data_IF_103000431606
#
_entry.id   IF_103000431606
#
_cell.length_a   1.000
_cell.length_b   1.000
_cell.length_c   1.000
_cell.angle_alpha   90.00
_cell.angle_beta   90.00
_cell.angle_gamma   90.00
#
_symmetry.space_group_name_H-M   'P 1'
#
loop_
_entity.id
_entity.type
_entity.pdbx_description
1 polymer ?
#
# COMPACT_ATOMS: atom_id res chain seq x y z
N UNK A 1 40.00 -16.87 -18.59
CA UNK A 1 39.44 -16.24 -16.88
C UNK A 1 39.66 -17.45 -16.51
N UNK A 2 40.50 -17.26 -15.04
CA UNK A 2 40.19 -17.97 -13.58
C UNK A 2 39.41 -17.91 -12.99
N UNK A 3 38.49 -18.84 -12.48
CA UNK A 3 37.42 -19.15 -11.51
C UNK A 3 37.43 -17.85 -10.72
N UNK A 4 38.83 -17.57 -9.87
CA UNK A 4 39.62 -16.58 -9.25
C UNK A 4 39.24 -14.95 -9.86
N UNK A 5 39.25 -14.73 -11.15
CA UNK A 5 39.25 -13.23 -11.85
C UNK A 5 37.84 -12.98 -11.81
N UNK A 6 36.82 -14.32 -12.17
CA UNK A 6 35.46 -14.02 -12.32
C UNK A 6 35.06 -13.24 -11.41
N UNK A 7 35.17 -14.56 -9.91
CA UNK A 7 34.72 -14.12 -8.50
C UNK A 7 35.02 -12.40 -8.24
N UNK A 8 36.72 -12.13 -8.65
CA UNK A 8 37.10 -10.72 -7.94
C UNK A 8 36.74 -9.36 -9.26
N UNK A 9 36.04 -10.03 -10.33
CA UNK A 9 34.96 -9.04 -10.94
C UNK A 9 33.87 -8.45 -10.60
N UNK A 10 32.90 -9.42 -10.00
CA UNK A 10 32.02 -10.06 -9.14
C UNK A 10 31.80 -8.88 -8.00
N UNK A 11 32.98 -9.53 -7.48
CA UNK A 11 32.84 -8.54 -5.82
C UNK A 11 33.25 -6.72 -6.30
N UNK A 12 33.64 -6.37 -7.12
CA UNK A 12 34.05 -4.82 -7.84
C UNK A 12 32.80 -4.79 -8.89
N UNK A 13 32.10 -5.33 -9.09
CA UNK A 13 30.24 -5.01 -9.84
C UNK A 13 30.17 -4.99 -8.90
N UNK A 14 29.74 -5.86 -7.81
CA UNK A 14 28.90 -5.81 -6.93
C UNK A 14 28.95 -4.31 -5.78
N UNK A 15 30.37 -4.14 -5.00
CA UNK A 15 30.18 -2.94 -4.63
C UNK A 15 29.87 -1.63 -5.05
N UNK A 16 30.12 -1.64 -6.42
CA UNK A 16 29.97 -0.53 -7.56
C UNK A 16 28.65 -0.19 -7.50
N UNK A 17 27.68 -1.09 -7.46
CA UNK A 17 26.65 -1.49 -7.53
C UNK A 17 25.80 -0.60 -6.06
N UNK A 18 26.34 -1.92 -4.87
CA UNK A 18 25.68 -1.14 -3.46
C UNK A 18 26.12 0.60 -3.49
N UNK A 19 27.32 0.91 -3.65
CA UNK A 19 27.47 2.32 -3.88
C UNK A 19 26.47 2.92 -4.64
N UNK A 20 26.01 2.91 -5.59
CA UNK A 20 24.88 3.32 -6.70
C UNK A 20 23.48 3.19 -6.00
N UNK A 21 23.40 1.69 -5.28
CA UNK A 21 22.36 1.38 -4.49
C UNK A 21 21.79 2.92 -3.15
N UNK A 22 23.10 2.99 -2.47
CA UNK A 22 23.18 3.24 -0.98
C UNK A 22 22.68 4.92 -1.60
N UNK A 23 23.13 5.39 -2.71
CA UNK A 23 23.54 6.92 -3.20
C UNK A 23 22.05 7.68 -3.89
N UNK A 24 21.04 6.66 -4.00
CA UNK A 24 19.86 6.61 -4.61
C UNK A 24 19.11 7.16 -3.90
N UNK A 25 17.81 8.43 -4.51
CA UNK A 25 16.59 8.63 -3.94
C UNK A 25 15.66 7.66 -2.91
N UNK A 26 15.41 6.33 -3.68
CA UNK A 26 14.67 4.90 -3.18
C UNK A 26 15.23 4.55 -1.53
N UNK A 27 16.53 4.56 -1.61
CA UNK A 27 17.57 4.29 -0.65
C UNK A 27 17.39 5.09 0.51
N UNK A 28 17.68 6.38 0.50
CA UNK A 28 17.38 7.73 1.22
C UNK A 28 16.14 7.98 1.76
N UNK A 29 14.98 7.39 0.67
CA UNK A 29 13.64 6.97 1.09
C UNK A 29 13.61 5.87 2.35
N UNK A 30 13.95 4.69 2.00
CA UNK A 30 13.67 3.76 2.60
C UNK A 30 14.30 3.69 3.97
N UNK A 31 15.89 4.49 4.07
CA UNK A 31 16.19 4.74 4.99
C UNK A 31 15.20 5.91 5.99
N UNK A 32 14.21 6.49 5.56
CA UNK A 32 13.99 7.68 6.20
C UNK A 32 12.55 6.99 6.79
N UNK A 33 12.33 5.96 5.78
CA UNK A 33 10.93 5.32 6.52
C UNK A 33 11.25 4.47 7.78
N UNK A 34 12.58 3.66 7.64
CA UNK A 34 12.34 2.73 8.60
C UNK A 34 13.09 3.80 9.90
N UNK A 35 13.86 4.67 10.01
CA UNK A 35 13.87 5.50 11.01
C UNK A 35 12.60 6.11 12.03
N UNK A 36 11.86 6.00 11.23
CA UNK A 36 10.15 6.55 11.62
C UNK A 36 9.75 5.98 12.16
N UNK A 37 9.64 4.34 10.99
CA UNK A 37 8.68 3.13 12.02
C UNK A 37 9.37 2.51 12.74
N UNK A 38 10.37 3.02 13.28
CA UNK A 38 10.61 2.27 15.26
C UNK A 38 10.93 1.09 15.11
N UNK A 39 10.96 0.37 14.23
CA UNK A 39 10.91 -1.23 13.78
C UNK A 39 12.73 -0.98 14.23
N UNK A 40 12.83 -2.04 15.13
CA UNK A 40 14.16 -2.41 15.35
C UNK A 40 15.32 -3.43 14.38
N UNK A 41 16.28 -3.41 13.94
CA UNK A 41 16.86 -4.63 13.29
C UNK A 41 17.15 -5.84 14.16
N UNK A 42 16.45 -6.76 13.59
CA UNK A 42 16.71 -8.48 13.99
C UNK A 42 17.61 -9.19 13.20
N UNK A 43 18.40 -9.67 13.49
CA UNK A 43 19.62 -10.60 12.92
C UNK A 43 18.62 -12.16 12.67
N UNK A 44 19.36 -13.00 12.30
CA UNK A 44 18.73 -14.43 12.26
C UNK A 44 18.51 -15.14 12.87
N UNK A 45 18.86 -14.59 14.22
CA UNK A 45 19.13 -15.87 15.44
C UNK A 45 19.11 -16.27 17.18
N UNK A 46 18.18 -14.86 17.21
CA UNK A 46 17.36 -15.11 18.81
C UNK A 46 16.04 -15.05 19.17
N UNK A 47 15.14 -14.51 18.17
CA UNK A 47 13.27 -14.33 18.61
C UNK A 47 12.39 -14.91 17.32
N UNK A 48 11.38 -14.83 17.81
CA UNK A 48 10.59 -15.06 16.63
C UNK A 48 10.50 -13.77 15.63
N UNK A 49 10.49 -13.90 14.45
CA UNK A 49 10.52 -12.37 13.52
C UNK A 49 9.47 -11.98 14.28
N UNK A 50 8.77 -10.51 14.49
CA UNK A 50 7.61 -9.52 14.20
C UNK A 50 7.87 -8.27 13.46
N UNK A 51 6.93 -8.69 12.59
CA UNK A 51 7.32 -7.82 11.51
C UNK A 51 7.03 -6.19 11.99
N UNK A 52 5.58 -6.33 13.04
CA UNK A 52 5.58 -5.21 14.04
C UNK A 52 6.75 -4.32 14.63
N UNK A 53 7.87 -5.15 15.18
CA UNK A 53 8.90 -4.54 15.95
C UNK A 53 10.01 -4.82 14.98
N UNK A 54 10.43 -5.40 13.91
CA UNK A 54 11.29 -6.26 14.03
C UNK A 54 11.45 -5.80 12.01
N UNK A 55 12.99 -5.38 11.19
CA UNK A 55 13.24 -5.47 10.02
C UNK A 55 14.67 -6.18 9.91
N UNK A 56 14.68 -7.02 8.88
CA UNK A 56 15.98 -7.41 8.61
C UNK A 56 15.78 -7.14 7.29
N UNK A 57 17.08 -7.81 6.69
CA UNK A 57 17.53 -7.80 4.92
C UNK A 57 16.26 -7.90 4.50
N UNK A 58 15.67 -8.78 4.23
CA UNK A 58 14.16 -9.00 3.09
C UNK A 58 13.50 -7.74 3.42
N UNK A 59 12.79 -7.52 4.59
CA UNK A 59 12.66 -5.82 5.00
C UNK A 59 12.90 -4.81 4.17
N UNK A 60 14.38 -4.44 3.98
CA UNK A 60 15.16 -3.62 3.54
C UNK A 60 14.83 -3.82 2.01
N UNK A 61 15.17 -5.06 1.39
CA UNK A 61 14.74 -4.89 0.02
C UNK A 61 13.48 -4.68 -0.85
N UNK A 62 12.37 -5.12 0.20
CA UNK A 62 11.31 -4.74 -0.05
C UNK A 62 10.63 -3.31 0.11
N UNK A 63 11.52 -2.58 0.82
CA UNK A 63 10.97 -1.41 1.31
C UNK A 63 11.57 -0.67 -0.02
N UNK A 64 12.65 -0.75 -0.58
CA UNK A 64 13.96 -0.50 -1.28
C UNK A 64 12.61 -0.10 -2.32
N UNK A 65 12.50 -1.38 -3.27
CA UNK A 65 10.87 -1.54 -3.92
C UNK A 65 10.34 -1.12 -3.88
N UNK A 66 9.51 -0.65 -2.91
CA UNK A 66 8.30 0.05 -2.55
C UNK A 66 8.48 1.66 -2.69
N UNK A 67 9.86 1.83 -2.36
CA UNK A 67 10.45 3.47 -2.35
C UNK A 67 10.56 3.70 -3.75
N UNK A 68 11.31 2.76 -5.17
CA UNK A 68 11.06 2.91 -5.91
C UNK A 68 9.84 3.05 -6.58
N UNK A 69 8.95 2.69 -6.32
CA UNK A 69 7.24 2.61 -6.94
C UNK A 69 6.69 4.15 -6.17
N UNK A 70 7.11 4.51 -5.25
CA UNK A 70 6.25 5.69 -4.26
C UNK A 70 6.96 7.31 -5.42
N UNK A 71 8.47 6.79 -5.75
CA UNK A 71 9.30 7.86 -6.66
C UNK A 71 8.12 8.20 -8.20
N UNK A 72 8.11 6.85 -8.44
CA UNK A 72 7.81 6.49 -10.00
C UNK A 72 6.14 7.52 -9.91
N UNK A 73 5.46 6.84 -9.22
CA UNK A 73 4.12 7.83 -8.58
C UNK A 73 4.26 9.29 -8.53
N UNK A 74 5.14 9.75 -7.57
CA UNK A 74 5.16 11.77 -6.99
C UNK A 74 5.08 11.73 -8.79
N UNK A 75 5.13 11.78 -9.80
CA UNK A 75 5.15 11.86 -10.70
C UNK A 75 3.74 12.23 -11.22
N UNK A 76 3.36 11.45 -11.16
CA UNK A 76 1.42 11.64 -11.46
C UNK A 76 0.83 12.64 -10.41
N UNK A 77 0.33 14.07 -11.07
CA UNK A 77 -0.74 14.60 -10.21
C UNK A 77 -2.21 14.29 -9.73
N UNK A 78 -2.44 13.09 -10.02
CA UNK A 78 -3.70 12.52 -9.42
C UNK A 78 -3.61 11.99 -8.47
N UNK A 79 -2.38 11.61 -7.78
CA UNK A 79 -2.35 10.40 -7.02
C UNK A 79 -0.88 11.23 -6.31
N UNK A 80 -1.57 11.18 -4.87
CA UNK A 80 0.17 11.27 -3.80
C UNK A 80 0.17 10.48 -3.02
N UNK A 81 0.88 9.20 -2.58
CA UNK A 81 1.21 8.44 -2.17
C UNK A 81 2.28 8.56 -1.30
N UNK A 82 2.45 7.79 -0.02
CA UNK A 82 3.40 8.04 0.66
C UNK A 82 3.06 5.90 1.18
N UNK A 83 5.08 5.99 1.62
CA UNK A 83 4.90 4.51 2.06
C UNK A 83 4.82 4.77 3.96
N UNK A 84 4.15 3.43 4.58
CA UNK A 84 3.35 3.50 5.43
C UNK A 84 3.52 2.35 6.10
N UNK A 85 2.71 1.75 7.45
CA UNK A 85 2.87 0.93 8.40
C UNK A 85 1.44 0.46 8.37
N UNK A 86 1.54 -0.95 7.62
CA UNK A 86 -0.39 -1.15 7.69
C UNK A 86 -1.17 -1.82 9.36
N UNK A 87 0.00 -2.76 9.92
CA UNK A 87 -0.53 -3.09 11.28
C UNK A 87 -0.95 -1.94 11.81
N UNK A 88 0.22 -0.74 11.48
CA UNK A 88 -0.04 0.10 13.07
C UNK A 88 -2.00 1.03 12.39
N UNK A 89 -1.88 0.75 11.41
CA UNK A 89 -3.42 1.24 10.66
C UNK A 89 -4.39 0.08 11.05
N UNK A 90 -3.97 -1.21 10.91
CA UNK A 90 -5.05 -2.75 10.89
C UNK A 90 -5.46 -2.73 11.88
N UNK A 91 -4.50 -2.59 13.09
CA UNK A 91 -4.10 -3.49 14.90
C UNK A 91 -4.17 -4.64 14.85
N UNK A 92 -4.27 -5.39 13.26
CA UNK A 92 -4.29 -7.38 13.11
C UNK A 92 -2.75 -7.38 12.50
N UNK A 93 -2.37 -8.57 12.68
CA UNK A 93 -0.98 -9.21 11.81
C UNK A 93 -2.05 -9.89 10.65
N UNK A 94 -1.73 -9.22 9.14
CA UNK A 94 -2.18 -9.81 7.79
C UNK A 94 -1.19 -10.89 7.71
N UNK A 95 0.29 -11.30 8.26
CA UNK A 95 0.69 -12.30 7.54
C UNK A 95 2.20 -12.59 8.29
N UNK A 96 2.69 -13.75 9.06
CA UNK A 96 3.98 -13.71 9.26
C UNK A 96 5.26 -13.57 8.18
N UNK A 97 4.34 -13.52 6.82
CA UNK A 97 5.57 -13.88 5.59
C UNK A 97 5.67 -12.26 5.12
N UNK A 98 4.43 -11.43 5.27
CA UNK A 98 4.14 -9.90 4.20
C UNK A 98 4.37 -8.95 5.28
N UNK A 99 5.68 -8.12 4.39
CA UNK A 99 6.62 -7.29 4.83
C UNK A 99 5.06 -6.00 5.62
N UNK A 100 5.80 -5.06 6.68
CA UNK A 100 4.40 -4.86 7.09
C UNK A 100 4.36 -3.10 6.26
N UNK A 101 4.75 -2.96 5.28
CA UNK A 101 4.70 -1.44 4.59
C UNK A 101 3.63 -1.73 3.41
N UNK A 102 3.02 -0.62 3.24
CA UNK A 102 2.15 -0.70 2.00
C UNK A 102 2.32 1.03 1.34
N UNK A 103 1.88 1.41 0.27
CA UNK A 103 1.40 2.78 -0.09
C UNK A 103 0.49 3.03 0.02
N UNK A 104 -0.50 4.05 0.60
CA UNK A 104 -1.26 4.98 1.12
C UNK A 104 -1.35 6.10 0.59
N UNK A 105 -2.55 6.68 0.00
CA UNK A 105 -3.02 8.06 -0.52
C UNK A 105 -2.66 8.54 0.68
N UNK A 106 -2.09 9.92 0.51
CA UNK A 106 -1.29 10.61 1.58
C UNK A 106 -2.69 11.29 2.20
N UNK A 107 -4.02 11.79 1.42
CA UNK A 107 -5.25 12.40 1.73
C UNK A 107 -5.65 11.20 2.77
N UNK A 108 -5.92 10.20 2.74
CA UNK A 108 -6.59 9.03 3.41
C UNK A 108 -5.45 8.64 4.38
N UNK A 109 -4.05 8.75 4.58
CA UNK A 109 -3.37 8.40 5.67
C UNK A 109 -4.05 9.49 7.08
N UNK A 110 -3.50 10.77 6.06
CA UNK A 110 -3.41 12.01 6.87
C UNK A 110 -5.05 12.06 8.33
N UNK A 111 -6.69 11.66 7.27
CA UNK A 111 -7.32 11.29 7.81
C UNK A 111 -7.81 10.20 8.86
N UNK A 112 -6.71 8.98 8.69
CA UNK A 112 -6.74 7.51 9.50
C UNK A 112 -6.03 8.42 10.96
N UNK A 113 -4.61 9.39 10.72
CA UNK A 113 -4.09 9.59 12.01
C UNK A 113 -5.03 10.46 12.82
N UNK A 114 -5.61 11.72 12.10
CA UNK A 114 -6.69 12.39 13.20
C UNK A 114 -8.00 11.54 13.51
N UNK A 115 -8.49 10.65 12.64
CA UNK A 115 -8.96 9.90 13.69
C UNK A 115 -8.90 9.51 14.67
N UNK A 116 -7.66 8.48 14.87
CA UNK A 116 -7.17 7.89 15.75
C UNK A 116 -6.86 8.68 17.14
N UNK A 117 -6.54 9.83 16.92
CA UNK A 117 -5.47 10.77 17.62
C UNK A 117 -6.80 11.51 18.33
N UNK A 118 -8.16 11.17 17.73
CA UNK A 118 -9.47 12.08 17.89
C UNK A 118 -9.76 10.89 19.39
N UNK A 119 -9.44 9.41 19.21
CA UNK A 119 -10.45 8.49 20.36
C UNK A 119 -9.08 8.09 21.19
N UNK A 120 -8.38 9.15 21.17
CA UNK A 120 -6.97 8.96 22.07
C UNK A 120 -6.69 7.62 21.79
N UNK A 121 -6.46 7.18 20.77
CA UNK A 121 -5.54 5.98 20.56
C UNK A 121 -4.26 6.20 19.77
N UNK A 122 -3.73 7.49 20.82
CA UNK A 122 -2.49 7.83 20.45
C UNK A 122 -1.17 6.94 20.71
N UNK A 123 -0.83 6.50 19.24
CA UNK A 123 0.35 4.96 19.87
C UNK A 123 1.57 5.62 20.81
N UNK A 124 1.36 4.83 21.71
CA UNK A 124 2.54 5.46 22.90
C UNK A 124 3.82 4.98 22.20
N UNK A 125 4.61 6.02 22.57
CA UNK A 125 6.30 6.04 21.36
C UNK A 125 7.49 4.92 22.14
N UNK A 126 7.44 3.96 22.43
CA UNK A 126 8.61 3.60 22.91
C UNK A 126 9.80 3.24 22.94
N UNK A 127 10.02 3.10 21.40
CA UNK A 127 11.12 2.43 20.81
C UNK A 127 12.21 3.73 20.12
N UNK A 128 13.54 3.47 20.55
CA UNK A 128 14.47 4.35 20.00
C UNK A 128 14.75 3.99 18.22
N UNK A 129 14.83 4.40 17.30
CA UNK A 129 15.11 4.11 16.17
C UNK A 129 16.81 3.83 16.13
N UNK A 130 17.49 2.69 15.11
CA UNK A 130 18.40 2.26 14.96
C UNK A 130 19.18 4.21 14.50
N UNK A 131 20.59 3.36 15.09
CA UNK A 131 21.77 5.13 14.66
C UNK A 131 22.73 4.79 13.49
N UNK A 132 23.12 5.47 12.68
CA UNK A 132 24.06 5.07 11.82
C UNK A 132 23.91 4.49 10.20
N UNK A 133 24.76 4.16 9.60
CA UNK A 133 24.07 3.23 8.44
C UNK A 133 23.16 2.38 8.23
N UNK A 134 22.00 2.30 7.79
CA UNK A 134 21.66 0.90 7.53
C UNK A 134 22.32 -0.70 6.94
N UNK A 135 23.40 0.10 5.60
CA UNK A 135 24.37 -0.94 5.07
C UNK A 135 25.26 -1.68 6.77
N UNK A 136 25.74 -1.12 7.58
CA UNK A 136 26.15 -1.22 8.69
C UNK A 136 25.93 -2.17 9.86
N UNK A 137 24.56 -1.92 9.59
CA UNK A 137 23.52 -2.53 10.95
C UNK A 137 23.23 -3.92 10.18
N UNK A 138 23.31 -3.85 9.03
CA UNK A 138 22.95 -5.57 7.85
C UNK A 138 24.08 -6.08 8.15
N UNK A 139 25.59 -5.79 8.14
CA UNK A 139 26.79 -6.22 7.74
C UNK A 139 27.13 -6.88 8.84
N UNK A 140 26.23 -6.60 10.35
CA UNK A 140 26.66 -7.27 11.84
C UNK A 140 26.55 -8.61 11.68
N UNK A 141 25.33 -9.06 11.17
CA UNK A 141 25.21 -10.41 11.35
C UNK A 141 25.43 -11.08 9.80
N UNK A 142 26.10 -10.68 8.93
CA UNK A 142 25.91 -11.14 7.45
C UNK A 142 27.81 -11.01 7.26
N UNK A 143 28.27 -11.84 6.35
CA UNK A 143 29.15 -11.97 5.47
C UNK A 143 29.11 -10.91 4.33
N UNK A 144 30.34 -9.85 4.34
CA UNK A 144 30.26 -8.65 3.35
C UNK A 144 29.93 -8.95 2.22
N UNK A 145 30.54 -9.58 1.59
CA UNK A 145 30.34 -10.16 0.02
C UNK A 145 29.01 -10.67 -0.04
N UNK A 146 28.47 -11.95 0.42
CA UNK A 146 27.14 -12.11 0.35
C UNK A 146 26.16 -10.79 0.90
N UNK A 147 26.11 -10.45 1.65
CA UNK A 147 25.21 -8.79 1.89
C UNK A 147 25.68 -7.73 0.34
N UNK A 148 26.68 -7.70 0.13
CA UNK A 148 26.89 -6.68 -1.24
C UNK A 148 26.09 -7.85 -2.47
N UNK A 149 26.55 -9.23 -2.71
CA UNK A 149 25.86 -9.35 -3.92
C UNK A 149 24.22 -9.39 -3.82
N UNK A 150 23.83 -9.71 -2.44
CA UNK A 150 22.32 -9.93 -2.02
C UNK A 150 21.53 -8.18 -2.21
N UNK A 151 22.55 -7.26 -1.63
CA UNK A 151 22.26 -5.73 -2.17
C UNK A 151 22.60 -4.99 -3.86
N UNK A 152 23.15 -6.40 -4.38
CA UNK A 152 23.42 -5.58 -6.08
C UNK A 152 22.47 -6.56 -6.39
N UNK A 153 21.41 -7.68 -6.44
CA UNK A 153 20.54 -8.04 -6.88
C UNK A 153 19.77 -7.25 -7.41
N UNK A 154 18.58 -6.35 -6.41
CA UNK A 154 17.33 -5.48 -7.04
C UNK A 154 17.86 -4.71 -7.99
N UNK A 155 17.07 -4.75 -9.10
CA UNK A 155 17.26 -3.49 -10.03
C UNK A 155 17.38 -1.68 -9.99
N UNK A 156 18.37 -1.03 -10.48
CA UNK A 156 18.57 0.29 -9.71
C UNK A 156 17.29 1.47 -10.78
N UNK A 157 17.30 0.65 -12.41
CA UNK A 157 16.23 1.46 -13.11
C UNK A 157 15.27 0.57 -13.64
N UNK A 158 14.51 1.01 -14.69
CA UNK A 158 13.61 0.39 -15.42
C UNK A 158 13.86 -0.32 -16.84
N UNK A 159 15.19 0.42 -17.00
CA UNK A 159 16.43 0.18 -18.35
C UNK A 159 16.78 -2.02 -17.46
N UNK A 160 16.76 -2.05 -16.45
CA UNK A 160 17.68 -3.06 -16.24
C UNK A 160 16.85 -3.95 -15.67
N UNK A 161 15.70 -4.18 -15.68
CA UNK A 161 14.42 -4.83 -15.89
C UNK A 161 14.27 -5.46 -17.12
N UNK A 162 13.99 -4.55 -18.50
CA UNK A 162 13.91 -4.56 -19.68
C UNK A 162 14.96 -5.23 -20.19
N UNK A 163 16.14 -5.39 -19.60
CA UNK A 163 17.22 -6.32 -20.36
C UNK A 163 17.32 -7.45 -19.41
N UNK A 164 16.34 -8.01 -18.46
CA UNK A 164 16.11 -9.14 -18.02
C UNK A 164 16.58 -9.28 -16.54
N UNK A 165 17.20 -7.83 -16.11
CA UNK A 165 17.91 -7.94 -15.00
C UNK A 165 16.34 -8.92 -13.68
N UNK A 166 16.80 -9.79 -13.33
CA UNK A 166 15.85 -10.27 -12.17
C UNK A 166 14.95 -9.40 -11.40
N UNK A 167 14.07 -9.55 -10.56
CA UNK A 167 13.61 -8.81 -9.92
C UNK A 167 12.83 -9.78 -8.77
N UNK A 168 12.82 -9.21 -7.71
CA UNK A 168 12.78 -10.34 -6.17
C UNK A 168 11.75 -10.23 -5.80
N UNK A 169 11.40 -9.58 -5.50
CA UNK A 169 9.69 -9.34 -4.54
C UNK A 169 8.54 -9.06 -5.54
N UNK A 170 8.68 -7.39 -6.15
CA UNK A 170 7.81 -7.63 -7.17
C UNK A 170 8.74 -6.44 -8.06
N UNK A 171 8.01 -6.29 -9.18
CA UNK A 171 8.27 -5.39 -10.14
C UNK A 171 7.70 -4.07 -10.04
N UNK A 172 8.21 -2.64 -9.47
CA UNK A 172 8.05 -1.52 -9.02
C UNK A 172 7.75 -1.13 -10.24
N UNK A 173 8.37 -1.21 -11.47
CA UNK A 173 7.22 0.04 -12.80
C UNK A 173 6.47 -0.61 -13.28
N UNK A 174 6.22 -2.14 -12.97
CA UNK A 174 5.01 -2.40 -13.96
C UNK A 174 3.85 -2.18 -13.09
N UNK A 175 3.90 -2.18 -11.86
CA UNK A 175 3.50 -2.00 -10.76
C UNK A 175 2.49 -0.59 -11.13
N UNK A 176 3.41 0.67 -11.04
CA UNK A 176 3.52 1.72 -11.22
C UNK A 176 2.43 1.73 -12.57
N UNK A 177 3.10 1.54 -13.70
CA UNK A 177 2.52 1.59 -15.06
C UNK A 177 1.02 1.42 -14.96
N UNK A 178 0.40 0.37 -14.16
CA UNK A 178 -0.87 -0.01 -13.99
C UNK A 178 -1.57 1.48 -13.20
N UNK A 179 -1.48 1.80 -12.32
CA UNK A 179 -1.85 2.67 -11.64
C UNK A 179 -1.95 4.24 -12.69
N UNK A 180 -1.14 4.26 -13.03
CA UNK A 180 -0.35 5.68 -13.77
C UNK A 180 -1.52 5.83 -15.30
N UNK A 181 -1.63 4.53 -15.72
CA UNK A 181 -2.14 4.45 -16.87
C UNK A 181 -4.12 4.37 -16.72
N UNK A 182 -4.39 4.00 -14.89
CA UNK A 182 -5.53 4.00 -14.77
C UNK A 182 -6.52 5.32 -15.25
N UNK A 183 -7.65 5.54 -15.08
CA UNK A 183 -8.28 6.48 -15.28
C UNK A 183 -9.09 6.51 -13.75
N UNK A 184 -8.97 5.76 -12.61
CA UNK A 184 -9.33 5.89 -11.25
C UNK A 184 -7.85 5.56 -10.62
N UNK A 185 -6.73 6.19 -10.47
CA UNK A 185 -5.11 5.59 -9.95
C UNK A 185 -5.76 5.20 -8.79
N UNK A 186 -6.35 5.67 -7.72
CA UNK A 186 -6.38 5.91 -6.43
C UNK A 186 -7.14 4.38 -5.79
N UNK A 187 -8.12 3.71 -6.92
CA UNK A 187 -8.95 2.35 -6.88
C UNK A 187 -7.71 1.16 -7.32
N UNK A 188 -6.77 1.56 -8.27
CA UNK A 188 -6.10 0.77 -9.07
C UNK A 188 -4.77 0.63 -7.83
N UNK A 189 -4.48 1.05 -7.37
CA UNK A 189 -3.51 1.45 -6.12
C UNK A 189 -3.86 0.31 -5.11
N UNK A 190 -5.54 0.59 -4.58
CA UNK A 190 -5.77 -0.32 -4.12
C UNK A 190 -6.01 -1.52 -3.94
N UNK A 191 -6.56 -2.08 -5.08
CA UNK A 191 -6.34 -3.45 -5.96
C UNK A 191 -5.08 -3.95 -6.21
N UNK A 192 -3.73 -3.52 -6.70
CA UNK A 192 -2.34 -3.37 -6.46
C UNK A 192 -2.01 -3.97 -4.98
N UNK A 193 -2.24 -3.22 -3.91
CA UNK A 193 -2.12 -3.45 -2.94
C UNK A 193 -2.40 -4.96 -2.34
N UNK A 194 -4.07 -4.85 -2.73
CA UNK A 194 -4.51 -6.10 -2.46
C UNK A 194 -3.91 -7.01 -2.28
N UNK A 195 -3.56 -7.45 -3.80
CA UNK A 195 -3.01 -8.66 -4.26
C UNK A 195 -1.68 -8.57 -4.16
N UNK A 196 -1.07 -7.50 -3.97
CA UNK A 196 0.66 -7.62 -3.64
C UNK A 196 0.54 -8.20 -2.15
N UNK A 197 0.04 -7.63 -1.71
CA UNK A 197 -0.35 -7.87 0.16
C UNK A 197 -0.81 -9.36 0.72
N UNK A 198 -1.67 -9.82 0.00
CA UNK A 198 -2.62 -11.15 0.14
C UNK A 198 -3.73 -10.74 0.79
N UNK A 199 -4.23 -9.53 0.73
CA UNK A 199 -5.45 -8.92 1.76
C UNK A 199 -6.51 -10.37 1.52
N UNK A 200 -6.48 -10.35 0.01
CA UNK A 200 -7.94 -11.43 -0.07
C UNK A 200 -7.94 -12.42 1.21
N UNK A 201 -7.01 -12.73 1.67
CA UNK A 201 -7.14 -13.92 2.63
C UNK A 201 -7.86 -13.30 4.03
N UNK A 202 -8.23 -11.97 4.21
CA UNK A 202 -8.59 -11.25 5.29
C UNK A 202 -10.09 -10.72 5.31
N UNK A 203 -10.29 -10.16 3.51
CA UNK A 203 -11.23 -9.96 3.15
C UNK A 203 -12.46 -10.73 2.53
N UNK A 204 -11.69 -11.86 2.15
CA UNK A 204 -12.32 -12.51 1.15
C UNK A 204 -11.75 -14.23 1.04
N UNK A 205 -11.97 -14.49 2.23
CA UNK A 205 -11.25 -15.70 2.29
C UNK A 205 -11.83 -16.97 1.65
N UNK A 206 -12.95 -16.81 1.00
CA UNK A 206 -13.23 -17.78 -0.09
C UNK A 206 -12.77 -17.37 -2.01
N UNK A 207 -11.93 -16.59 -2.00
CA UNK A 207 -11.41 -16.28 -3.15
C UNK A 207 -12.16 -16.25 -3.84
N UNK A 208 -13.05 -15.38 -3.95
CA UNK A 208 -14.01 -15.03 -5.04
C UNK A 208 -13.84 -13.93 -5.58
N UNK A 209 -13.08 -12.85 -5.35
CA UNK A 209 -11.99 -11.98 -6.46
C UNK A 209 -13.12 -10.86 -6.23
N UNK A 210 -13.52 -10.18 -5.25
CA UNK A 210 -14.65 -8.63 -5.74
C UNK A 210 -13.94 -7.54 -6.36
N UNK A 211 -12.27 -7.41 -5.99
CA UNK A 211 -12.18 -6.22 -6.88
C UNK A 211 -12.07 -6.52 -8.60
N UNK A 212 -11.72 -7.38 -8.57
CA UNK A 212 -11.67 -7.56 -9.83
C UNK A 212 -12.75 -8.25 -10.55
N UNK A 213 -13.96 -8.50 -9.91
CA UNK A 213 -14.97 -8.28 -11.05
C UNK A 213 -15.27 -6.86 -10.89
N UNK A 214 -15.56 -5.98 -9.65
CA UNK A 214 -15.37 -4.92 -9.70
C UNK A 214 -14.80 -4.32 -11.31
N UNK A 215 -13.35 -3.90 -11.19
CA UNK A 215 -12.82 -3.59 -12.31
C UNK A 215 -13.11 -4.08 -13.60
N UNK A 216 -13.50 -5.32 -13.58
CA UNK A 216 -13.68 -5.78 -14.75
C UNK A 216 -15.29 -5.24 -15.34
N UNK A 217 -16.12 -4.88 -14.24
CA UNK A 217 -17.44 -4.72 -14.68
C UNK A 217 -17.67 -3.12 -14.99
N UNK A 218 -16.85 -2.44 -14.09
CA UNK A 218 -17.21 -1.09 -13.75
C UNK A 218 -16.06 0.00 -14.03
N UNK A 219 -14.80 -0.66 -15.15
CA UNK A 219 -13.76 -0.40 -15.62
C UNK A 219 -14.25 1.59 -16.43
N UNK A 220 -15.56 1.84 -16.68
CA UNK A 220 -16.38 2.16 -17.90
C UNK A 220 -16.76 3.48 -16.63
N UNK A 221 -16.67 3.20 -15.35
CA UNK A 221 -17.31 4.83 -14.75
C UNK A 221 -15.98 4.95 -13.64
N UNK A 222 -14.88 5.47 -13.85
CA UNK A 222 -13.54 5.81 -13.21
C UNK A 222 -13.76 6.57 -11.67
N UNK A 223 -14.86 7.80 -12.17
CA UNK A 223 -15.02 8.63 -11.02
C UNK A 223 -15.45 7.60 -9.77
N UNK A 224 -16.62 6.73 -10.11
CA UNK A 224 -17.28 5.95 -8.54
C UNK A 224 -16.16 4.82 -8.48
N UNK A 225 -15.09 4.76 -9.20
CA UNK A 225 -13.92 3.36 -8.84
C UNK A 225 -12.80 4.66 -7.95
N UNK A 226 -12.79 5.82 -8.69
CA UNK A 226 -11.50 6.58 -7.74
C UNK A 226 -12.46 7.06 -6.08
N UNK A 227 -13.72 7.39 -6.27
CA UNK A 227 -14.12 7.61 -4.85
C UNK A 227 -13.99 6.31 -4.04
N UNK A 228 -14.23 4.89 -4.70
CA UNK A 228 -14.54 3.22 -4.18
C UNK A 228 -12.74 3.44 -3.25
N UNK A 229 -12.30 3.70 -4.33
CA UNK A 229 -10.98 3.53 -3.81
C UNK A 229 -10.02 4.48 -2.67
N UNK A 230 -10.41 5.55 -2.46
CA UNK A 230 -10.68 6.51 -1.04
C UNK A 230 -10.84 5.61 -0.09
N UNK A 231 -12.28 5.31 -0.27
CA UNK A 231 -13.02 4.39 0.85
C UNK A 231 -12.59 3.48 1.16
N UNK A 232 -11.99 2.17 0.12
CA UNK A 232 -11.39 1.07 0.64
C UNK A 232 -9.95 1.33 0.82
N UNK A 233 -9.14 2.31 1.35
CA UNK A 233 -7.99 2.69 1.64
C UNK A 233 -8.58 3.04 3.29
N UNK A 234 -9.39 3.78 3.20
CA UNK A 234 -10.49 4.25 4.56
C UNK A 234 -10.60 2.94 5.11
N UNK A 235 -11.46 2.13 4.98
CA UNK A 235 -12.18 1.27 5.88
C UNK A 235 -11.16 0.62 5.82
N UNK A 236 -10.07 -0.11 4.43
CA UNK A 236 -8.99 -1.23 5.56
C UNK A 236 -7.81 -0.69 6.77
N UNK A 237 -7.91 0.56 6.86
CA UNK A 237 -6.96 0.80 7.80
C UNK A 237 -7.60 1.59 9.20
N UNK A 238 -8.82 2.12 9.01
CA UNK A 238 -9.74 2.54 10.05
C UNK A 238 -11.00 1.82 10.59
N UNK A 239 -11.36 1.04 9.66
CA UNK A 239 -12.69 0.38 10.01
C UNK A 239 -12.69 -0.67 9.26
N UNK A 240 -12.54 -1.87 9.58
CA UNK A 240 -12.34 -2.77 8.67
C UNK A 240 -13.56 -3.91 8.92
N UNK A 241 -14.35 -3.98 10.07
CA UNK A 241 -15.39 -4.54 10.10
C UNK A 241 -16.16 -4.18 8.67
N UNK A 242 -16.69 -2.77 8.86
CA UNK A 242 -17.47 -2.14 8.00
C UNK A 242 -16.91 -2.75 6.52
N UNK A 243 -15.49 -2.94 6.47
CA UNK A 243 -15.12 -3.47 4.53
C UNK A 243 -15.36 -4.41 5.01
N UNK A 244 -15.43 -5.60 5.29
CA UNK A 244 -15.81 -7.04 5.47
C UNK A 244 -17.23 -7.32 5.31
N UNK A 245 -18.12 -6.29 5.74
CA UNK A 245 -19.77 -6.44 5.65
C UNK A 245 -19.40 -6.11 4.27
N UNK A 246 -18.91 -5.14 3.44
CA UNK A 246 -19.24 -4.58 2.20
C UNK A 246 -18.61 -5.02 1.44
N UNK A 247 -17.65 -6.32 1.46
CA UNK A 247 -17.51 -7.09 0.42
C UNK A 247 -18.07 -8.46 0.70
N UNK A 248 -18.59 -8.63 1.89
CA UNK A 248 -19.38 -10.05 1.85
C UNK A 248 -21.01 -9.77 0.97
N UNK A 249 -21.30 -8.58 1.25
CA UNK A 249 -22.61 -8.13 0.84
C UNK A 249 -22.37 -8.04 -0.80
N UNK A 250 -21.50 -7.19 -0.86
CA UNK A 250 -21.00 -6.87 -2.75
C UNK A 250 -20.81 -8.55 -3.55
N UNK A 251 -20.41 -9.90 -2.89
CA UNK A 251 -19.92 -10.82 -3.38
C UNK A 251 -21.35 -11.21 -3.44
N UNK A 252 -22.21 -11.55 -2.44
CA UNK A 252 -23.83 -12.10 -2.44
C UNK A 252 -24.27 -11.11 -3.46
N UNK A 253 -24.04 -10.04 -3.81
CA UNK A 253 -25.03 -8.92 -4.80
C UNK A 253 -24.64 -9.65 -6.06
N UNK A 254 -23.04 -9.81 -6.57
CA UNK A 254 -22.62 -10.29 -7.51
C UNK A 254 -23.18 -11.98 -8.17
N UNK A 255 -23.02 -12.48 -7.32
CA UNK A 255 -24.05 -14.00 -7.49
C UNK A 255 -25.46 -14.34 -8.04
N UNK A 256 -26.18 -13.02 -6.73
CA UNK A 256 -27.34 -12.62 -7.64
C UNK A 256 -27.31 -11.90 -8.69
N UNK A 257 -26.84 -11.01 -9.06
CA UNK A 257 -26.89 -10.09 -10.03
C UNK A 257 -26.35 -9.94 -11.46
N UNK A 258 -25.09 -10.65 -11.29
CA UNK A 258 -24.19 -10.63 -12.39
C UNK A 258 -24.20 -12.15 -13.27
N UNK A 259 -24.15 -12.92 -12.48
CA UNK A 259 -24.11 -14.15 -12.70
C UNK A 259 -25.73 -14.99 -12.95
N UNK A 260 -26.56 -14.76 -12.66
CA UNK A 260 -27.93 -15.28 -12.48
C UNK A 260 -29.32 -14.84 -14.07
N UNK A 261 -28.67 -13.44 -14.32
CA UNK A 261 -29.39 -12.70 -14.87
C UNK A 261 -28.81 -12.69 -16.63
N UNK A 262 -30.09 -12.98 -17.78
CA UNK A 262 -29.54 -12.63 -19.23
C UNK A 262 -30.47 -11.85 -19.63
N UNK A 263 -29.89 -10.77 -20.55
CA UNK A 263 -30.59 -9.82 -21.51
C UNK A 263 -30.61 -8.61 -20.34
N UNK A 264 -31.82 -7.79 -20.74
CA UNK A 264 -32.23 -6.66 -20.25
C UNK A 264 -32.25 -6.57 -18.10
N UNK A 265 -32.37 -8.08 -17.97
CA UNK A 265 -32.15 -8.10 -16.21
C UNK A 265 -30.59 -8.02 -16.08
N UNK A 266 -29.80 -7.99 -16.75
CA UNK A 266 -28.63 -7.89 -16.40
C UNK A 266 -28.42 -6.32 -16.54
N UNK A 267 -28.88 -5.38 -17.22
CA UNK A 267 -28.55 -4.23 -16.94
C UNK A 267 -29.31 -3.48 -16.10
N UNK A 268 -30.31 -3.77 -15.57
CA UNK A 268 -31.34 -3.56 -14.46
C UNK A 268 -30.05 -3.86 -12.75
N UNK A 269 -29.67 -5.33 -13.39
CA UNK A 269 -28.71 -5.91 -12.25
C UNK A 269 -27.24 -5.37 -12.06
N UNK A 270 -26.95 -4.49 -13.14
CA UNK A 270 -25.55 -3.92 -13.09
C UNK A 270 -25.71 -2.56 -12.41
N UNK A 271 -27.21 -1.91 -12.38
CA UNK A 271 -27.02 -0.57 -12.10
C UNK A 271 -27.62 -0.36 -10.85
N UNK A 272 -27.95 -1.83 -10.35
CA UNK A 272 -28.30 -2.35 -8.54
C UNK A 272 -26.92 -2.51 -7.94
N UNK A 273 -26.08 -3.29 -8.86
CA UNK A 273 -24.74 -2.88 -7.79
C UNK A 273 -23.99 -1.36 -8.22
N UNK A 274 -24.34 -0.87 -9.03
CA UNK A 274 -24.04 0.96 -9.59
C UNK A 274 -24.03 1.25 -7.77
N UNK A 275 -25.79 1.65 -7.58
CA UNK A 275 -25.86 2.63 -6.43
C UNK A 275 -25.72 1.67 -5.21
N UNK A 276 -25.52 0.24 -5.27
CA UNK A 276 -25.09 -0.46 -3.65
C UNK A 276 -23.73 0.11 -3.71
N UNK A 277 -22.85 0.51 -4.59
CA UNK A 277 -21.18 0.88 -4.76
C UNK A 277 -21.33 2.38 -4.14
N UNK A 278 -22.29 3.25 -4.57
CA UNK A 278 -22.11 4.48 -4.78
C UNK A 278 -22.94 4.99 -3.13
N UNK A 279 -23.96 4.04 -2.48
CA UNK A 279 -24.50 4.23 -1.69
C UNK A 279 -23.21 4.07 -0.42
N UNK A 280 -22.66 3.20 -0.50
CA UNK A 280 -21.17 2.75 0.44
C UNK A 280 -20.67 3.77 0.25
N UNK A 281 -19.82 4.50 -0.82
CA UNK A 281 -19.47 5.51 -0.95
C UNK A 281 -19.71 6.74 -0.52
N UNK A 282 -21.48 7.23 -0.47
CA UNK A 282 -21.90 8.27 0.28
C UNK A 282 -21.70 8.27 1.73
N UNK A 283 -22.02 7.23 1.95
CA UNK A 283 -22.57 6.79 3.70
C UNK A 283 -21.02 7.12 4.56
N UNK A 284 -19.50 6.68 3.48
CA UNK A 284 -18.52 6.54 4.02
C UNK A 284 -17.86 7.89 3.94
N UNK A 285 -18.23 8.32 2.96
CA UNK A 285 -17.65 9.83 3.03
C UNK A 285 -18.26 11.02 3.76
N UNK A 286 -19.70 10.59 3.80
CA UNK A 286 -19.86 11.67 4.39
C UNK A 286 -19.59 11.59 6.24
N UNK A 287 -19.53 10.37 6.58
CA UNK A 287 -19.54 9.89 7.80
C UNK A 287 -17.41 10.61 8.25
N UNK A 288 -16.73 9.89 6.66
CA UNK A 288 -15.71 10.21 7.56
C UNK A 288 -14.77 10.76 6.70
N UNK A 289 -14.87 10.90 5.34
CA UNK A 289 -13.91 11.53 4.08
C UNK A 289 -14.34 13.03 3.80
N UNK A 290 -15.65 13.60 4.48
CA UNK A 290 -15.58 14.94 4.18
C UNK A 290 -14.50 15.68 4.55
N UNK A 291 -14.24 17.02 3.57
CA UNK A 291 -12.67 17.99 3.79
C UNK A 291 -13.46 19.08 4.84
N UNK A 292 -12.81 19.48 6.08
CA UNK A 292 -12.63 20.34 7.30
C UNK A 292 -13.41 21.20 6.47
N UNK A 293 -13.32 21.84 5.42
CA UNK A 293 -13.82 22.80 4.94
C UNK A 293 -15.32 22.55 4.46
N UNK A 294 -15.93 21.69 4.09
CA UNK A 294 -17.19 21.21 3.58
C UNK A 294 -18.33 20.90 4.75
N UNK A 295 -17.15 20.52 5.93
CA UNK A 295 -17.76 20.00 7.19
C UNK A 295 -18.53 21.02 8.11
N UNK A 296 -17.34 22.66 8.24
CA UNK A 296 -17.24 23.69 8.59
C UNK A 296 -18.51 24.01 7.81
N UNK A 297 -19.14 24.37 6.14
CA UNK A 297 -19.55 24.90 5.13
C UNK A 297 -20.94 24.57 6.28
N UNK A 298 -20.96 23.04 5.79
CA UNK A 298 -22.34 22.49 6.61
C UNK A 298 -22.71 22.44 8.11
N UNK A 299 -21.76 23.02 9.01
CA UNK A 299 -21.87 22.95 10.19
C UNK A 299 -22.66 24.80 10.35
N UNK A 300 -21.97 25.61 10.10
CA UNK A 300 -22.66 26.78 9.41
C UNK A 300 -24.11 27.15 8.79
N UNK A 301 -24.55 26.33 7.88
CA UNK A 301 -25.37 26.04 7.18
C UNK A 301 -26.60 25.35 8.11
N UNK A 302 -26.37 24.55 8.92
CA UNK A 302 -27.08 24.42 10.30
C UNK A 302 -27.46 24.83 11.11
N UNK A 303 -26.39 26.13 11.64
CA UNK A 303 -26.65 26.85 12.88
C UNK A 303 -27.11 28.08 12.05
N UNK A 304 -27.48 28.66 11.02
CA UNK A 304 -28.04 29.85 10.32
C UNK A 304 -29.54 28.88 9.91
N UNK A 305 -29.80 27.75 9.70
CA UNK A 305 -30.86 27.23 9.71
C UNK A 305 -31.61 27.14 11.05
N UNK A 306 -30.84 26.82 11.99
CA UNK A 306 -31.60 26.70 13.90
C UNK A 306 -31.82 28.46 13.75
N UNK A 307 -30.69 28.79 13.53
CA UNK A 307 -30.68 30.43 14.43
C UNK A 307 -31.85 30.93 13.82
N UNK A 308 -32.80 31.10 13.18
CA UNK A 308 -33.19 31.67 12.16
C UNK A 308 -33.58 33.43 11.38
N UNK A 309 -31.97 33.53 10.79
CA UNK A 309 -30.89 34.53 10.17
C UNK A 309 -31.66 33.99 8.76
N UNK A 310 -32.88 34.61 8.28
CA UNK A 310 -33.01 34.64 6.80
C UNK A 310 -31.91 35.72 6.00
#
# INVERSE_FOLDING_TARGET
>A
MTAQQIDALRDIVNKARVTAICKSPAWKYTLRILKRSRVVYRGERSESFDPEKHFNRYTVRYLYLLSIMALELRSDTRIKVEVDQWYRMTGKRLSLNVPPFMLIPRNIRRKVDGFRQSEGEATKQTAQPFTGSLYEVLSRDNDSAELDAWFAEPPLTRQEVREGRRVTDFNPWAQSSFICRSASPTFELFYQEYKRLGLSVFFDPENRKPFESIKKHFGDKPQLLERLGDVLFFTSLYNQGCLGEFVNALVEKEDIYLKASPGEEKLKAHQKMINYIEEFCNKMTEKYLISAARRHYQKKKIARSRSGES
#
